data_IF_666129421390
#
_entry.id   IF_666129421390
#
_cell.length_a   1.000
_cell.length_b   1.000
_cell.length_c   1.000
_cell.angle_alpha   90.00
_cell.angle_beta   90.00
_cell.angle_gamma   90.00
#
_symmetry.space_group_name_H-M   'P 1'
#
loop_
_entity.id
_entity.type
_entity.pdbx_description
1 polymer ?
#
# COMPACT_ATOMS: atom_id res chain seq x y z
N UNK A 1 -30.30 -0.47 -1.85
CA UNK A 1 -29.29 0.55 -1.48
C UNK A 1 -28.65 -0.33 -0.10
N UNK A 2 -27.05 -0.48 -0.89
CA UNK A 2 -26.41 -0.88 0.28
C UNK A 2 -26.17 0.20 1.26
N UNK A 3 -26.83 -0.22 2.73
CA UNK A 3 -26.91 0.62 4.04
C UNK A 3 -25.45 -0.40 4.10
N UNK A 4 -24.07 0.15 3.88
CA UNK A 4 -22.76 -0.43 4.39
C UNK A 4 -22.78 0.08 5.70
N UNK A 5 -23.39 -0.96 6.61
CA UNK A 5 -23.08 -0.76 8.15
C UNK A 5 -21.27 -1.19 8.07
N UNK A 6 -20.68 -0.28 7.60
CA UNK A 6 -19.29 -0.68 7.96
C UNK A 6 -19.19 -0.72 9.48
N UNK A 7 -18.61 -1.92 10.05
CA UNK A 7 -18.22 -2.30 11.07
C UNK A 7 -17.04 -2.17 11.20
N UNK A 8 -16.53 -1.84 12.77
CA UNK A 8 -15.17 -1.63 12.89
C UNK A 8 -14.76 -2.66 12.44
N UNK A 9 -14.92 -3.67 12.50
CA UNK A 9 -14.31 -5.22 12.12
C UNK A 9 -13.69 -4.81 10.51
N UNK A 10 -14.78 -4.75 9.62
CA UNK A 10 -14.37 -4.01 7.98
C UNK A 10 -13.72 -3.34 8.07
N UNK A 11 -13.70 -2.35 8.52
CA UNK A 11 -12.67 -1.04 8.72
C UNK A 11 -11.24 -1.13 8.77
N UNK A 12 -10.90 -2.87 9.58
CA UNK A 12 -9.81 -3.03 10.26
C UNK A 12 -9.35 -4.19 9.33
N UNK A 13 -10.39 -4.72 8.85
CA UNK A 13 -9.79 -5.87 7.70
C UNK A 13 -9.32 -5.63 6.44
N UNK A 14 -10.13 -4.39 6.11
CA UNK A 14 -9.75 -3.16 4.81
C UNK A 14 -8.26 -3.30 5.00
N UNK A 15 -7.87 -2.24 6.01
CA UNK A 15 -6.74 -2.35 6.42
C UNK A 15 -5.90 -2.79 6.03
N UNK A 16 -6.30 -4.60 6.71
CA UNK A 16 -4.92 -5.27 6.86
C UNK A 16 -4.98 -6.00 5.41
N UNK A 17 -5.96 -5.60 4.69
CA UNK A 17 -5.88 -6.26 3.37
C UNK A 17 -4.86 -5.13 2.24
N UNK A 18 -5.26 -3.68 2.68
CA UNK A 18 -4.37 -2.86 1.97
C UNK A 18 -2.81 -2.38 2.64
N UNK A 19 -2.28 -3.15 3.52
CA UNK A 19 -1.15 -3.85 4.62
C UNK A 19 -0.84 -4.87 3.54
N UNK A 20 -1.51 -5.77 3.36
CA UNK A 20 -0.59 -7.52 2.79
C UNK A 20 -0.67 -6.47 1.44
N UNK A 21 -1.60 -6.01 0.19
CA UNK A 21 -1.47 -5.59 -1.00
C UNK A 21 -0.34 -4.57 -0.80
N UNK A 22 -0.21 -3.52 -0.27
CA UNK A 22 1.41 -3.23 -0.31
C UNK A 22 2.66 -4.10 -0.37
N UNK A 23 2.18 -4.52 0.89
CA UNK A 23 4.27 -5.68 0.61
C UNK A 23 4.06 -6.65 -0.67
N UNK A 24 2.54 -7.09 -1.14
CA UNK A 24 2.61 -7.64 -2.31
C UNK A 24 3.65 -7.12 -3.23
N UNK A 25 3.07 -5.28 -3.59
CA UNK A 25 2.95 -4.70 -4.67
C UNK A 25 5.06 -4.85 -4.64
N UNK A 26 5.42 -4.35 -3.28
CA UNK A 26 6.48 -3.85 -2.85
C UNK A 26 7.76 -5.31 -3.20
N UNK A 27 7.07 -6.41 -3.29
CA UNK A 27 7.49 -7.84 -3.42
C UNK A 27 8.09 -7.94 -5.19
N UNK A 28 6.68 -7.61 -5.58
CA UNK A 28 6.85 -7.87 -7.15
C UNK A 28 7.50 -6.48 -7.76
N UNK A 29 7.74 -4.90 -7.52
CA UNK A 29 8.46 -4.42 -7.49
C UNK A 29 10.24 -4.08 -7.65
N UNK A 30 10.30 -5.37 -6.65
CA UNK A 30 12.16 -5.58 -5.97
C UNK A 30 12.28 -6.82 -7.30
N UNK A 31 11.31 -7.67 -7.35
CA UNK A 31 11.35 -9.08 -8.80
C UNK A 31 11.45 -7.94 -9.88
N UNK A 32 11.06 -7.23 -10.79
CA UNK A 32 11.20 -6.31 -11.54
C UNK A 32 12.07 -6.16 -11.91
N UNK A 33 12.85 -5.27 -10.37
CA UNK A 33 13.89 -4.23 -10.24
C UNK A 33 15.47 -5.51 -10.60
N UNK A 34 15.18 -6.82 -9.90
CA UNK A 34 16.10 -7.62 -10.16
C UNK A 34 15.96 -8.23 -11.14
N UNK A 35 15.07 -8.37 -12.29
CA UNK A 35 15.00 -8.64 -13.57
C UNK A 35 15.74 -7.39 -14.35
N UNK A 36 15.57 -6.46 -14.56
CA UNK A 36 16.27 -5.04 -14.86
C UNK A 36 17.63 -5.37 -14.90
N UNK A 37 18.17 -5.59 -13.83
CA UNK A 37 19.72 -5.39 -13.38
C UNK A 37 20.15 -6.90 -14.09
N UNK A 38 19.36 -7.58 -14.35
CA UNK A 38 20.14 -9.28 -14.64
C UNK A 38 19.98 -8.64 -16.28
N UNK A 39 19.37 -8.47 -17.22
CA UNK A 39 19.01 -8.15 -18.54
C UNK A 39 20.22 -6.85 -18.79
N UNK A 40 20.51 -6.19 -17.75
CA UNK A 40 21.41 -5.28 -17.98
C UNK A 40 22.73 -5.41 -18.12
N UNK A 41 22.75 -6.64 -16.51
CA UNK A 41 24.15 -7.05 -16.49
C UNK A 41 24.48 -7.52 -17.41
N UNK A 42 23.46 -8.50 -18.46
CA UNK A 42 23.81 -9.68 -18.68
C UNK A 42 24.00 -9.35 -20.43
N UNK A 43 24.23 -8.16 -20.92
CA UNK A 43 24.83 -8.13 -21.82
C UNK A 43 23.89 -7.33 -22.97
N UNK A 44 22.95 -6.55 -22.65
CA UNK A 44 22.19 -5.52 -23.79
C UNK A 44 23.18 -4.90 -23.96
N UNK A 45 23.62 -5.28 -25.56
CA UNK A 45 24.61 -4.63 -26.87
C UNK A 45 24.34 -3.50 -26.92
N UNK A 46 23.63 -2.54 -26.36
CA UNK A 46 23.61 -1.19 -26.59
C UNK A 46 24.02 -0.36 -25.75
N UNK A 47 24.86 0.17 -25.41
CA UNK A 47 25.65 0.53 -24.07
C UNK A 47 24.79 1.72 -23.69
N UNK A 48 24.54 2.71 -24.52
CA UNK A 48 23.73 3.77 -24.60
C UNK A 48 21.93 3.78 -24.28
N UNK A 49 21.37 2.56 -24.80
CA UNK A 49 19.90 2.71 -24.95
C UNK A 49 19.92 1.92 -23.41
N UNK A 50 21.27 1.10 -22.76
CA UNK A 50 20.99 0.01 -21.66
C UNK A 50 20.71 1.48 -20.28
N UNK A 51 22.03 1.97 -20.27
CA UNK A 51 21.91 3.62 -19.78
C UNK A 51 20.59 4.24 -19.08
N UNK A 52 19.90 4.60 -20.43
CA UNK A 52 18.75 4.97 -20.51
C UNK A 52 17.39 4.49 -20.02
N UNK A 53 17.25 2.81 -20.52
CA UNK A 53 16.55 2.27 -19.43
C UNK A 53 16.53 1.71 -18.24
N UNK A 54 17.71 2.00 -17.95
CA UNK A 54 18.17 1.72 -16.39
C UNK A 54 17.47 3.14 -15.49
N UNK A 55 17.96 4.56 -16.09
CA UNK A 55 17.71 5.34 -15.27
C UNK A 55 16.16 5.76 -15.10
N UNK A 56 15.37 5.15 -16.40
CA UNK A 56 13.96 5.36 -16.77
C UNK A 56 13.18 4.13 -15.98
N UNK A 57 13.71 3.19 -15.74
CA UNK A 57 13.51 2.44 -14.60
C UNK A 57 13.53 2.12 -13.25
N UNK A 58 14.76 3.13 -12.62
CA UNK A 58 14.91 3.82 -11.71
C UNK A 58 13.94 5.05 -10.77
N UNK A 59 13.17 5.86 -11.86
CA UNK A 59 12.50 6.61 -11.48
C UNK A 59 11.21 6.25 -11.51
N UNK A 60 10.57 5.03 -12.71
CA UNK A 60 9.25 4.29 -12.33
C UNK A 60 9.57 3.65 -11.22
N UNK A 61 10.41 2.74 -10.43
CA UNK A 61 10.65 2.10 -9.38
C UNK A 61 10.20 3.27 -8.08
N UNK A 62 11.07 4.19 -7.84
CA UNK A 62 11.14 5.17 -6.92
C UNK A 62 9.46 5.85 -7.15
N UNK A 63 9.14 6.31 -8.00
CA UNK A 63 7.59 6.88 -8.13
C UNK A 63 6.34 5.53 -7.83
N UNK A 64 6.63 4.51 -8.08
CA UNK A 64 5.86 3.31 -7.89
C UNK A 64 6.00 3.05 -6.22
N UNK A 65 7.38 2.82 -5.65
CA UNK A 65 7.44 2.80 -3.95
C UNK A 65 6.91 3.91 -3.22
N UNK A 66 6.94 5.09 -3.51
CA UNK A 66 6.09 6.16 -3.05
C UNK A 66 4.69 5.75 -3.24
N UNK A 67 3.82 5.46 -4.45
CA UNK A 67 2.89 5.39 -4.46
C UNK A 67 2.38 4.17 -3.37
N UNK A 68 2.82 3.34 -3.40
CA UNK A 68 2.71 1.82 -2.95
C UNK A 68 2.87 2.24 -1.42
N UNK A 69 3.66 3.18 -0.83
CA UNK A 69 3.93 3.83 0.82
C UNK A 69 2.77 4.89 0.87
N UNK A 70 1.84 5.24 0.30
CA UNK A 70 0.87 5.66 -0.10
C UNK A 70 -0.57 4.81 0.62
N UNK A 71 -0.43 3.73 0.12
CA UNK A 71 -1.21 2.95 1.08
C UNK A 71 -1.41 2.64 2.33
N UNK A 72 0.07 2.85 2.85
CA UNK A 72 -0.26 2.71 4.41
C UNK A 72 -0.68 3.52 5.13
N UNK A 73 -0.48 5.07 4.36
CA UNK A 73 -1.16 6.10 4.68
C UNK A 73 -2.74 5.73 5.20
N UNK A 74 -3.05 5.13 3.91
CA UNK A 74 -4.93 4.73 3.75
C UNK A 74 -5.16 3.46 4.63
N UNK A 75 -4.74 2.18 5.13
CA UNK A 75 -4.52 1.52 6.14
C UNK A 75 -4.63 2.38 7.47
N UNK A 76 -3.74 2.91 7.50
CA UNK A 76 -3.85 4.32 8.89
C UNK A 76 -4.73 4.84 8.98
N UNK A 77 -5.54 5.11 8.32
CA UNK A 77 -6.70 6.22 8.62
C UNK A 77 -8.43 5.10 8.77
N UNK A 78 -8.35 4.14 8.16
CA UNK A 78 -9.12 3.54 8.42
C UNK A 78 -9.16 2.37 9.52
N UNK A 79 -8.09 2.27 10.21
CA UNK A 79 -7.79 1.87 11.39
C UNK A 79 -8.12 3.03 12.39
N UNK A 80 -7.79 4.25 12.24
CA UNK A 80 -8.14 4.94 12.90
C UNK A 80 -9.67 5.45 13.13
N UNK A 81 -9.74 5.57 12.25
CA UNK A 81 -12.04 5.53 11.80
C UNK A 81 -12.19 4.54 12.66
N UNK A 82 -12.00 3.28 12.35
CA UNK A 82 -12.14 2.34 13.44
C UNK A 82 -12.57 2.42 15.05
N UNK A 83 -11.03 2.84 15.42
CA UNK A 83 -11.09 3.14 16.48
C UNK A 83 -11.61 4.55 17.15
N UNK A 84 -12.32 5.70 16.67
CA UNK A 84 -12.69 6.71 17.15
C UNK A 84 -14.08 6.21 16.91
N UNK A 85 -14.47 5.61 15.87
CA UNK A 85 -16.15 5.13 15.73
C UNK A 85 -16.35 4.42 16.99
N UNK A 86 -15.61 3.34 17.75
CA UNK A 86 -15.08 2.32 18.97
C UNK A 86 -16.23 2.97 19.60
N UNK A 87 -14.60 3.83 20.12
CA UNK A 87 -14.53 5.09 21.19
C UNK A 87 -15.91 5.47 21.45
N UNK A 88 -16.61 6.68 20.62
CA UNK A 88 -17.53 7.62 20.55
C UNK A 88 -19.19 6.25 21.20
N UNK A 89 -19.22 4.99 20.47
CA UNK A 89 -19.81 4.41 20.66
C UNK A 89 -19.93 3.81 22.34
N UNK A 90 -18.77 3.13 22.51
CA UNK A 90 -18.58 2.96 24.04
C UNK A 90 -18.70 4.13 24.77
N UNK A 91 -18.62 5.15 24.53
CA UNK A 91 -19.11 6.28 25.64
C UNK A 91 -20.49 6.73 25.23
N UNK A 92 -21.06 7.04 24.46
CA UNK A 92 -22.69 7.12 24.31
C UNK A 92 -23.00 5.58 25.11
N UNK A 93 -22.72 4.37 25.10
CA UNK A 93 -23.35 3.34 25.25
C UNK A 93 -23.21 3.51 27.43
N UNK A 94 -22.19 4.10 27.52
CA UNK A 94 -22.03 4.67 29.20
C UNK A 94 -22.88 5.89 29.52
N UNK A 95 -22.99 6.54 28.72
CA UNK A 95 -23.83 7.41 29.04
C UNK A 95 -25.41 7.38 29.04
N UNK A 96 -25.85 6.07 28.56
CA UNK A 96 -27.03 5.85 28.73
C UNK A 96 -27.38 4.78 30.12
N UNK A 97 -26.45 4.28 30.03
CA UNK A 97 -26.46 3.12 31.55
C UNK A 97 -26.26 3.92 33.26
N UNK A 98 -25.58 4.96 33.09
CA UNK A 98 -25.62 5.92 34.01
C UNK A 98 -26.74 6.68 34.14
#
# INVERSE_FOLDING_TARGET
MANLNVTYDELRDAARRLQAGKDDLHSKLAELSNLVQSLTASGFQAEQSSAAYRDSFEQFRTGTSQAIDGLEGLANFLVSAADALQQTDEGLANAIRG
#
